data_IF_866448877292
#
_entry.id   IF_866448877292
#
_cell.length_a   1.000
_cell.length_b   1.000
_cell.length_c   1.000
_cell.angle_alpha   90.00
_cell.angle_beta   90.00
_cell.angle_gamma   90.00
#
_symmetry.space_group_name_H-M   'P 1'
#
loop_
_entity.id
_entity.type
_entity.pdbx_description
1 polymer ?
#
# COMPACT_ATOMS: atom_id res chain seq x y z
N UNK A 1 4.39 3.08 18.98
CA UNK A 1 4.30 3.84 20.83
C UNK A 1 4.51 5.29 20.55
N UNK A 2 3.98 6.21 21.30
CA UNK A 2 3.73 7.48 20.62
C UNK A 2 3.17 8.70 21.79
N UNK A 3 3.98 9.63 22.42
CA UNK A 3 3.25 10.62 23.38
C UNK A 3 2.39 11.26 22.93
N UNK A 4 1.07 12.14 23.24
CA UNK A 4 -0.09 12.78 22.36
C UNK A 4 0.12 13.67 23.46
N UNK A 5 0.55 14.85 23.00
CA UNK A 5 0.41 16.61 23.74
C UNK A 5 -0.71 17.39 23.23
N UNK A 6 -1.39 18.33 23.85
CA UNK A 6 -2.14 19.76 23.32
C UNK A 6 -1.76 20.25 24.72
N UNK A 7 -2.39 21.59 24.42
CA UNK A 7 -1.97 22.31 25.92
C UNK A 7 -3.22 22.00 27.06
N UNK A 8 -4.07 21.44 26.75
CA UNK A 8 -4.67 20.82 27.53
C UNK A 8 -4.85 19.51 28.14
N UNK A 9 -4.44 18.49 27.17
CA UNK A 9 -4.40 17.26 27.45
C UNK A 9 -2.53 16.37 27.40
N UNK A 10 -2.67 15.76 27.95
CA UNK A 10 -1.52 14.60 28.23
C UNK A 10 -1.42 13.25 27.95
N UNK A 11 -1.54 12.79 26.89
CA UNK A 11 -1.50 11.13 27.24
C UNK A 11 0.16 10.47 26.86
N UNK A 12 0.40 9.42 27.34
CA UNK A 12 1.92 8.77 27.75
C UNK A 12 1.86 7.70 27.14
N UNK A 13 2.63 7.04 26.56
CA UNK A 13 2.81 5.74 25.58
C UNK A 13 1.36 5.14 24.90
N UNK A 14 1.11 5.99 24.03
CA UNK A 14 -0.55 5.35 23.23
C UNK A 14 0.37 4.61 22.43
N UNK A 15 -0.58 3.58 22.13
CA UNK A 15 0.18 2.24 21.53
C UNK A 15 -0.75 2.62 20.34
N UNK A 16 -0.26 2.59 18.69
CA UNK A 16 -1.47 2.28 17.38
C UNK A 16 -0.49 0.90 16.33
N UNK A 17 -1.22 0.17 15.85
CA UNK A 17 -0.37 -0.90 15.80
C UNK A 17 -0.76 -0.53 14.23
N UNK A 18 -0.60 0.16 13.80
CA UNK A 18 -0.69 0.46 12.34
C UNK A 18 0.96 0.98 11.89
N UNK A 19 1.24 0.55 10.96
CA UNK A 19 2.65 1.03 10.48
C UNK A 19 2.85 2.29 9.29
N UNK A 20 3.92 2.87 9.35
CA UNK A 20 3.88 4.39 8.82
C UNK A 20 3.50 5.40 9.32
N UNK A 21 4.03 6.86 9.20
CA UNK A 21 3.95 8.14 9.97
C UNK A 21 2.28 8.36 8.88
N UNK A 22 2.17 7.97 8.06
CA UNK A 22 1.05 8.90 6.99
C UNK A 22 -0.48 7.70 8.37
N UNK A 23 -0.14 6.78 8.45
CA UNK A 23 -1.28 5.81 9.17
C UNK A 23 -1.37 6.91 10.65
N UNK A 24 -0.10 7.43 11.60
CA UNK A 24 -0.30 7.58 12.93
C UNK A 24 -1.11 9.23 12.51
N UNK A 25 -0.78 9.76 11.54
CA UNK A 25 -1.30 11.01 11.37
C UNK A 25 -2.78 11.24 11.03
N UNK A 26 -3.42 10.09 10.80
CA UNK A 26 -4.63 9.20 9.99
C UNK A 26 -5.45 9.56 11.21
N UNK A 27 -4.73 8.27 12.24
CA UNK A 27 -4.95 8.00 13.70
C UNK A 27 -5.15 9.29 14.54
N UNK A 28 -3.91 10.11 14.49
CA UNK A 28 -4.26 11.68 15.50
C UNK A 28 -5.49 12.56 14.67
N UNK A 29 -5.84 12.59 13.75
CA UNK A 29 -6.75 12.92 13.13
C UNK A 29 -8.18 12.71 13.47
N UNK A 30 -8.25 11.49 13.74
CA UNK A 30 -9.67 10.29 14.21
C UNK A 30 -9.35 10.50 15.38
N UNK A 31 -8.22 10.97 16.19
CA UNK A 31 -8.54 10.55 17.88
C UNK A 31 -9.07 12.52 18.12
N UNK A 32 -8.36 13.27 17.07
CA UNK A 32 -8.86 14.69 17.78
C UNK A 32 -10.54 15.18 16.90
N UNK A 33 -10.67 14.47 16.36
CA UNK A 33 -12.35 14.42 15.68
C UNK A 33 -13.65 13.63 16.42
N UNK A 34 -12.94 12.72 17.23
CA UNK A 34 -13.70 11.96 18.36
C UNK A 34 -13.91 12.60 19.21
N UNK A 35 -12.57 13.36 20.05
CA UNK A 35 -12.54 14.31 21.39
C UNK A 35 -13.87 15.13 21.26
N UNK A 36 -14.10 15.93 19.90
CA UNK A 36 -15.21 16.79 19.94
C UNK A 36 -17.13 15.82 20.07
N UNK A 37 -16.73 14.51 20.10
CA UNK A 37 -18.09 13.78 20.30
C UNK A 37 -18.08 13.83 21.95
N UNK A 38 -17.07 14.07 22.78
CA UNK A 38 -17.12 13.67 24.44
C UNK A 38 -16.62 12.46 24.84
N UNK A 39 -16.51 11.61 24.43
CA UNK A 39 -15.32 10.51 24.73
C UNK A 39 -14.36 11.12 25.99
N UNK A 40 -13.98 10.49 27.13
CA UNK A 40 -12.35 10.45 27.57
C UNK A 40 -11.97 10.00 26.86
N UNK A 41 -10.61 11.11 26.74
CA UNK A 41 -9.55 10.56 26.17
C UNK A 41 -8.68 9.45 26.15
N UNK A 42 -8.29 8.57 27.68
CA UNK A 42 -8.27 7.33 27.93
C UNK A 42 -8.53 6.16 27.06
N UNK A 43 -10.08 6.53 26.98
CA UNK A 43 -10.89 5.48 25.65
C UNK A 43 -10.71 5.46 24.80
N UNK A 44 -10.51 6.89 24.08
CA UNK A 44 -9.86 7.30 22.51
C UNK A 44 -8.65 6.26 22.36
N UNK A 45 -7.70 6.31 23.13
CA UNK A 45 -6.38 5.91 23.33
C UNK A 45 -6.08 4.64 23.42
N UNK A 46 -7.17 4.18 23.95
CA UNK A 46 -7.00 2.43 23.78
C UNK A 46 -8.20 1.80 22.81
N UNK A 47 -9.05 2.67 21.98
CA UNK A 47 -9.38 2.34 20.70
C UNK A 47 -8.80 2.62 19.17
N UNK A 48 -7.80 3.41 19.91
CA UNK A 48 -6.18 3.45 18.73
C UNK A 48 -5.53 2.07 19.13
N UNK A 49 -5.71 1.32 20.59
CA UNK A 49 -3.97 0.17 20.07
C UNK A 49 -4.96 -0.78 19.74
N UNK A 50 -6.44 -1.09 19.70
CA UNK A 50 -7.02 -2.33 19.60
C UNK A 50 -7.97 -1.86 18.01
N UNK A 51 -7.37 -1.54 17.87
CA UNK A 51 -8.14 -0.46 15.98
C UNK A 51 -7.43 -1.29 14.79
N UNK A 52 -8.29 -2.41 14.40
CA UNK A 52 -7.82 -3.32 13.13
C UNK A 52 -7.28 -2.94 12.08
N UNK A 53 -7.32 -2.06 11.88
CA UNK A 53 -7.33 -1.00 10.45
C UNK A 53 -8.25 -1.24 9.10
N UNK A 54 -8.29 -1.07 8.42
CA UNK A 54 -9.27 -0.10 7.51
C UNK A 54 -8.88 -1.65 6.21
N UNK A 55 -9.72 -2.37 5.75
CA UNK A 55 -8.95 -3.25 4.49
C UNK A 55 -8.26 -2.29 3.09
N UNK A 56 -7.71 -3.19 2.80
CA UNK A 56 -6.87 -2.58 1.52
C UNK A 56 -6.01 -1.09 2.32
N UNK A 57 -5.58 -1.30 3.47
CA UNK A 57 -5.05 0.26 4.14
C UNK A 57 -3.63 -0.53 4.64
N UNK A 58 -2.38 -0.67 4.32
CA UNK A 58 -1.34 -1.56 4.75
C UNK A 58 -1.79 -3.06 5.28
N UNK A 59 -2.61 -3.49 4.85
CA UNK A 59 -3.19 -4.75 5.18
C UNK A 59 -2.27 -6.18 4.78
N UNK A 60 -2.12 -6.70 6.06
CA UNK A 60 -1.45 -8.25 6.01
C UNK A 60 -2.40 -8.95 5.56
N UNK A 61 -2.02 -9.44 4.66
CA UNK A 61 -2.97 -10.59 4.34
C UNK A 61 -2.29 -11.72 4.53
N UNK A 62 -0.71 -12.12 4.57
CA UNK A 62 -0.20 -13.15 5.20
C UNK A 62 0.87 -12.52 5.87
N UNK A 63 1.19 -12.63 7.27
CA UNK A 63 2.50 -12.66 7.61
C UNK A 63 3.16 -13.83 8.66
N UNK A 64 4.01 -14.79 8.42
CA UNK A 64 4.99 -15.72 8.82
C UNK A 64 5.99 -15.34 8.60
N UNK A 65 7.19 -16.02 8.68
CA UNK A 65 8.45 -15.70 8.77
C UNK A 65 8.81 -16.05 7.23
N UNK A 66 8.65 -17.14 6.52
CA UNK A 66 9.22 -16.95 5.03
C UNK A 66 8.30 -16.11 4.04
N UNK A 67 7.30 -15.55 4.34
CA UNK A 67 6.77 -14.97 2.96
C UNK A 67 5.56 -13.75 3.89
N UNK A 68 5.56 -12.78 3.59
CA UNK A 68 4.82 -11.35 4.31
C UNK A 68 3.94 -10.99 2.57
N UNK A 69 3.00 -10.80 3.09
CA UNK A 69 1.50 -10.33 1.75
C UNK A 69 0.97 -9.48 2.38
N UNK A 70 1.36 -7.95 2.04
CA UNK A 70 0.54 -6.71 2.14
C UNK A 70 -0.51 -6.46 0.80
N UNK A 71 -1.28 -6.11 1.30
CA UNK A 71 -2.16 -5.03 0.26
C UNK A 71 -2.53 -3.51 1.02
N UNK A 72 -2.49 -2.45 -0.09
CA UNK A 72 -2.55 -1.47 -0.09
C UNK A 72 -3.59 -0.96 -1.32
N UNK A 73 -4.78 0.06 -0.74
CA UNK A 73 -5.17 0.81 -1.69
C UNK A 73 -4.46 2.45 -2.24
N UNK A 74 -3.24 2.24 -2.14
CA UNK A 74 -2.64 3.50 -2.31
C UNK A 74 -2.60 3.11 -4.20
N UNK A 75 -3.29 4.48 -4.60
CA UNK A 75 -3.25 5.16 -6.34
C UNK A 75 -2.87 6.36 -6.58
N UNK A 76 -1.83 6.96 -5.72
CA UNK A 76 -1.40 7.93 -6.16
C UNK A 76 0.14 8.18 -5.63
N UNK A 77 1.02 8.67 -6.38
CA UNK A 77 2.46 9.04 -5.93
C UNK A 77 2.83 9.10 -4.58
N UNK A 78 2.27 10.54 -3.86
CA UNK A 78 2.46 10.46 -2.26
C UNK A 78 2.17 8.68 -1.60
N UNK A 79 0.75 8.36 -2.00
CA UNK A 79 0.72 6.96 -1.40
C UNK A 79 1.54 5.91 -1.16
N UNK A 80 1.88 5.43 -2.60
CA UNK A 80 3.37 4.73 -2.89
C UNK A 80 4.30 4.69 -2.24
N UNK A 81 4.65 6.02 -2.08
CA UNK A 81 5.82 6.80 -1.28
C UNK A 81 6.00 6.10 -0.39
N UNK A 82 4.44 5.90 0.35
CA UNK A 82 4.13 6.34 2.18
C UNK A 82 4.44 4.48 1.98
N UNK A 83 3.70 3.51 1.05
CA UNK A 83 4.00 2.26 1.17
C UNK A 83 5.47 1.81 1.16
N UNK A 84 6.28 2.42 0.00
CA UNK A 84 7.59 2.05 0.06
C UNK A 84 8.36 2.53 1.49
N UNK A 85 8.11 3.33 1.94
CA UNK A 85 8.65 3.77 3.51
C UNK A 85 8.59 3.10 4.47
N UNK A 86 7.01 2.39 4.70
CA UNK A 86 6.82 1.86 6.04
C UNK A 86 6.97 0.07 5.39
N UNK A 87 7.64 -0.01 4.63
CA UNK A 87 7.88 -1.56 4.16
C UNK A 87 9.21 -1.54 4.17
N UNK A 88 9.84 -0.50 4.10
CA UNK A 88 11.48 -0.65 4.42
C UNK A 88 11.27 -0.17 5.37
N UNK A 89 11.21 0.56 6.50
CA UNK A 89 10.85 0.55 8.30
C UNK A 89 10.82 -0.93 8.54
N UNK A 90 9.74 -1.42 8.66
CA UNK A 90 9.08 -2.79 8.74
C UNK A 90 9.59 -4.05 8.59
N UNK A 91 10.25 -3.96 7.27
CA UNK A 91 10.97 -5.28 6.59
C UNK A 91 12.26 -4.81 5.97
N UNK A 92 13.69 -4.47 6.64
CA UNK A 92 14.45 -4.03 5.88
C UNK A 92 15.17 -5.14 5.36
N UNK A 93 16.07 -5.28 4.20
CA UNK A 93 16.64 -6.00 3.48
C UNK A 93 16.22 -7.74 2.91
N UNK A 94 14.90 -7.52 3.22
CA UNK A 94 13.96 -8.42 2.31
C UNK A 94 13.84 -7.87 1.03
N UNK A 95 13.82 -9.18 0.13
CA UNK A 95 13.37 -9.09 -1.25
C UNK A 95 11.91 -8.73 -1.47
N UNK A 96 11.47 -7.41 -1.81
CA UNK A 96 10.28 -6.84 -2.09
C UNK A 96 9.57 -7.26 -3.81
N UNK A 97 8.58 -7.36 -3.66
CA UNK A 97 8.10 -7.49 -5.28
C UNK A 97 6.72 -6.94 -4.89
N UNK A 98 6.48 -5.46 -5.87
CA UNK A 98 5.78 -4.65 -5.59
C UNK A 98 4.33 -4.83 -7.10
N UNK A 99 3.53 -4.86 -6.82
CA UNK A 99 2.55 -4.96 -8.20
C UNK A 99 1.66 -3.85 -8.00
N UNK A 100 1.70 -3.07 -8.97
CA UNK A 100 0.98 -2.11 -9.18
C UNK A 100 0.08 -1.92 -10.45
N UNK A 101 -1.21 -1.78 -9.92
CA UNK A 101 -2.65 -1.12 -10.99
C UNK A 101 -2.66 0.35 -11.04
N UNK A 102 -2.23 1.01 -11.70
CA UNK A 102 -2.73 2.36 -12.25
C UNK A 102 -4.08 2.81 -12.03
N UNK A 103 -4.71 3.96 -11.86
CA UNK A 103 -6.23 4.36 -11.46
C UNK A 103 -6.46 4.85 -12.28
N UNK A 104 -7.57 5.01 -13.28
CA UNK A 104 -7.73 6.19 -14.27
C UNK A 104 -6.59 6.55 -15.32
N UNK A 105 -6.93 6.83 -16.15
CA UNK A 105 -5.86 7.38 -17.64
C UNK A 105 -5.68 8.82 -17.68
N UNK A 106 -6.33 9.71 -16.86
CA UNK A 106 -5.73 11.29 -16.78
C UNK A 106 -5.24 10.95 -15.49
N UNK A 107 -5.52 10.38 -14.19
CA UNK A 107 -4.27 10.31 -13.13
C UNK A 107 -3.31 9.84 -13.58
N UNK A 108 -3.19 8.82 -14.53
CA UNK A 108 -1.95 8.36 -14.96
C UNK A 108 -1.02 9.24 -15.76
N UNK A 109 -1.04 9.98 -16.65
CA UNK A 109 -1.08 10.76 -17.76
C UNK A 109 -0.73 12.00 -16.92
N UNK A 110 -1.52 12.77 -15.57
CA UNK A 110 -0.63 13.79 -14.79
C UNK A 110 -0.07 13.61 -13.72
N UNK A 111 0.59 12.49 -13.27
CA UNK A 111 1.39 12.34 -12.19
C UNK A 111 2.10 11.70 -13.45
N UNK A 112 2.89 11.04 -14.34
CA UNK A 112 3.29 10.24 -15.03
C UNK A 112 4.93 9.99 -14.81
N UNK A 113 5.12 11.49 -14.34
CA UNK A 113 6.44 11.45 -13.28
C UNK A 113 7.09 10.70 -12.46
N UNK A 114 5.56 11.44 -11.54
CA UNK A 114 5.70 11.21 -10.03
C UNK A 114 5.60 9.83 -9.99
N UNK A 115 4.57 8.69 -10.58
CA UNK A 115 4.48 7.63 -10.53
C UNK A 115 5.80 7.20 -10.91
N UNK A 116 6.32 7.28 -12.06
CA UNK A 116 7.40 6.72 -12.53
C UNK A 116 8.82 6.42 -11.09
N UNK A 117 8.58 8.01 -10.71
CA UNK A 117 9.64 8.09 -9.81
C UNK A 117 9.30 7.34 -8.27
N UNK A 118 8.27 7.14 -8.25
CA UNK A 118 7.54 6.48 -6.59
C UNK A 118 7.82 5.07 -7.24
N UNK A 119 7.40 4.43 -8.25
CA UNK A 119 7.55 3.37 -8.45
C UNK A 119 9.08 2.64 -8.16
N UNK A 120 9.69 3.68 -8.96
CA UNK A 120 11.25 3.33 -9.02
C UNK A 120 12.05 3.04 -7.87
N UNK A 121 11.52 3.55 -6.81
CA UNK A 121 11.76 2.98 -5.25
C UNK A 121 11.79 1.57 -5.08
N UNK A 122 11.24 0.64 -6.09
CA UNK A 122 11.18 -0.60 -5.45
C UNK A 122 12.51 -1.41 -6.25
N UNK A 123 12.72 -2.25 -5.90
CA UNK A 123 13.99 -2.63 -7.12
C UNK A 123 12.79 -3.52 -7.93
N UNK A 124 12.15 -4.44 -7.61
CA UNK A 124 11.09 -5.41 -8.34
C UNK A 124 9.62 -4.68 -8.19
N UNK A 125 9.45 -4.38 -9.81
CA UNK A 125 8.25 -4.04 -9.97
C UNK A 125 7.43 -4.98 -10.86
N UNK A 126 5.89 -5.38 -10.79
CA UNK A 126 5.10 -5.73 -12.36
C UNK A 126 4.12 -4.76 -12.28
N UNK A 127 3.89 -4.33 -12.94
CA UNK A 127 2.66 -2.91 -13.41
C UNK A 127 1.52 -3.69 -14.33
N UNK A 128 0.11 -3.48 -14.30
CA UNK A 128 -0.91 -3.95 -14.66
C UNK A 128 -1.22 -2.51 -15.59
N UNK A 129 -2.23 -3.35 -16.72
CA UNK A 129 -3.15 -2.74 -17.26
C UNK A 129 -3.48 -1.16 -16.74
N UNK A 130 -3.99 -0.11 -17.21
CA UNK A 130 -4.68 0.68 -16.22
C UNK A 130 -6.11 0.44 -15.80
N UNK A 131 -6.45 0.72 -14.61
CA UNK A 131 -7.87 0.10 -14.79
C UNK A 131 -8.41 1.43 -14.39
N UNK A 132 -9.66 2.28 -16.19
CA UNK A 132 -10.24 2.86 -16.47
C UNK A 132 -11.04 3.50 -15.09
N UNK A 133 -12.09 2.64 -14.71
CA UNK A 133 -12.90 3.21 -13.75
C UNK A 133 -14.37 3.45 -14.85
N UNK A 134 -14.40 5.13 -15.03
CA UNK A 134 -15.14 5.99 -16.10
C UNK A 134 -14.72 6.30 -17.14
N UNK A 135 -13.25 5.78 -16.83
CA UNK A 135 -12.42 6.94 -18.40
C UNK A 135 -12.75 5.83 -19.16
N UNK A 136 -12.78 6.99 -20.93
CA UNK A 136 -12.13 6.23 -21.89
C UNK A 136 -10.52 6.11 -21.87
N UNK A 137 -10.07 5.38 -22.52
CA UNK A 137 -8.91 5.47 -23.25
C UNK A 137 -8.04 6.49 -23.84
N UNK A 138 -6.80 7.48 -23.48
CA UNK A 138 -6.86 8.42 -23.86
C UNK A 138 -5.00 7.97 -24.84
N UNK A 139 -5.35 8.35 -25.85
CA UNK A 139 -4.30 8.31 -27.04
C UNK A 139 -2.97 8.45 -26.34
N UNK A 140 -1.74 7.28 -26.23
CA UNK A 140 -0.82 7.66 -26.38
C UNK A 140 -0.42 7.05 -24.49
N UNK A 141 -1.58 6.92 -23.41
CA UNK A 141 -1.38 7.02 -22.56
C UNK A 141 -1.67 5.45 -22.10
N UNK A 142 -0.95 4.53 -21.87
CA UNK A 142 -0.87 3.05 -21.29
C UNK A 142 0.09 2.71 -19.98
N UNK A 143 -0.20 1.83 -19.53
CA UNK A 143 0.82 1.33 -18.62
C UNK A 143 2.20 0.64 -19.17
N UNK A 144 2.55 0.44 -20.47
CA UNK A 144 3.61 0.32 -21.28
C UNK A 144 4.35 1.78 -21.33
N UNK A 145 3.73 2.48 -22.02
CA UNK A 145 4.43 4.35 -21.94
C UNK A 145 4.82 4.30 -20.01
N UNK A 146 4.04 4.18 -19.08
CA UNK A 146 3.89 4.88 -17.60
C UNK A 146 5.83 3.95 -16.96
N UNK A 147 5.53 2.43 -17.65
CA UNK A 147 7.08 1.48 -17.92
C UNK A 147 7.81 1.83 -18.15
N UNK A 148 8.06 2.63 -19.37
CA UNK A 148 9.52 3.32 -20.03
C UNK A 148 9.67 4.38 -19.26
N UNK A 149 8.78 5.14 -18.24
CA UNK A 149 9.50 6.64 -17.44
C UNK A 149 10.23 5.82 -16.46
N UNK A 150 10.26 4.60 -16.25
CA UNK A 150 10.58 4.11 -14.59
C UNK A 150 11.81 3.73 -14.79
N UNK A 151 12.64 3.67 -13.89
CA UNK A 151 14.58 3.29 -13.36
C UNK A 151 15.34 2.54 -13.61
N UNK A 152 14.67 1.77 -12.19
CA UNK A 152 14.49 0.30 -11.93
C UNK A 152 14.72 -0.51 -12.69
N UNK A 153 15.77 -1.67 -12.67
CA UNK A 153 16.24 -3.01 -13.52
C UNK A 153 15.17 -3.66 -13.50
N UNK A 154 14.59 -4.20 -12.38
CA UNK A 154 13.26 -5.39 -12.86
C UNK A 154 11.93 -4.60 -12.81
N UNK A 155 11.47 -4.45 -13.58
CA UNK A 155 10.54 -4.05 -14.05
C UNK A 155 9.73 -4.63 -15.38
N UNK A 156 8.24 -4.77 -15.31
CA UNK A 156 7.23 -5.89 -16.45
C UNK A 156 6.31 -5.17 -16.42
N UNK A 157 5.40 -5.05 -17.26
CA UNK A 157 4.31 -5.13 -18.14
C UNK A 157 3.30 -6.57 -17.85
N UNK A 158 2.51 -6.95 -16.94
CA UNK A 158 1.90 -8.16 -16.96
C UNK A 158 0.30 -7.87 -17.04
N UNK A 159 -0.28 -8.97 -17.38
CA UNK A 159 -1.84 -9.43 -16.84
C UNK A 159 -2.18 -9.58 -15.78
N UNK A 160 -3.19 -9.34 -15.38
CA UNK A 160 -3.91 -10.09 -14.18
C UNK A 160 -4.18 -11.76 -13.55
N UNK A 161 -3.97 -12.35 -15.00
CA UNK A 161 -3.67 -13.89 -14.72
C UNK A 161 -2.36 -14.18 -14.76
N UNK A 162 -1.26 -13.63 -15.15
CA UNK A 162 -0.19 -13.59 -14.87
C UNK A 162 0.47 -13.13 -13.50
N UNK A 163 -0.16 -12.59 -12.59
CA UNK A 163 0.00 -12.03 -11.37
C UNK A 163 0.96 -13.82 -10.38
N UNK A 164 -0.03 -14.59 -10.31
CA UNK A 164 0.24 -15.51 -9.44
C UNK A 164 1.60 -16.35 -9.92
N UNK A 165 1.78 -16.70 -11.44
CA UNK A 165 2.62 -17.12 -11.87
C UNK A 165 4.26 -16.46 -11.51
N UNK A 166 3.94 -15.46 -11.97
CA UNK A 166 5.21 -14.30 -11.19
C UNK A 166 5.39 -14.07 -10.16
N UNK A 167 4.61 -13.82 -9.26
CA UNK A 167 5.03 -14.02 -8.17
C UNK A 167 5.58 -14.99 -7.39
N UNK A 168 5.09 -16.44 -7.90
CA UNK A 168 5.40 -18.04 -7.64
C UNK A 168 7.40 -17.74 -8.41
N UNK A 169 7.21 -17.67 -9.13
CA UNK A 169 8.33 -17.60 -10.10
C UNK A 169 9.69 -16.30 -9.04
N UNK A 170 9.47 -15.09 -9.26
CA UNK A 170 10.05 -14.41 -8.51
C UNK A 170 10.25 -14.88 -6.67
N UNK A 171 9.58 -15.46 -6.23
CA UNK A 171 9.46 -16.01 -4.63
C UNK A 171 9.95 -15.02 -3.97
N UNK A 172 9.21 -13.37 -3.68
CA UNK A 172 10.13 -12.57 -3.05
C UNK A 172 9.52 -12.85 -1.95
N UNK A 173 10.48 -12.59 -0.39
CA UNK A 173 10.01 -12.68 0.69
C UNK A 173 8.77 -11.70 1.26
N UNK A 174 8.60 -10.30 0.43
CA UNK A 174 7.88 -9.64 1.07
C UNK A 174 6.51 -9.16 -0.76
N UNK A 175 5.62 -9.52 -0.86
CA UNK A 175 4.89 -9.35 -1.99
C UNK A 175 4.12 -8.10 -1.45
N UNK A 176 3.96 -6.74 -2.40
CA UNK A 176 2.78 -5.53 -2.11
C UNK A 176 1.91 -5.97 -3.33
N UNK A 177 0.70 -5.64 -2.74
CA UNK A 177 -0.27 -5.04 -4.38
C UNK A 177 -0.87 -3.52 -4.19
N UNK A 178 -0.67 -2.62 -4.69
CA UNK A 178 -1.10 -1.64 -4.55
C UNK A 178 -2.28 -1.53 -5.88
N UNK A 179 -2.98 -0.37 -5.49
CA UNK A 179 -4.17 0.03 -6.58
C UNK A 179 -5.45 0.00 -6.10
N UNK A 180 -6.61 0.78 -6.71
CA UNK A 180 -7.95 1.63 -6.44
C UNK A 180 -8.70 0.33 -7.13
N UNK A 181 -8.26 -0.12 -8.55
CA UNK A 181 -8.91 -1.18 -8.96
C UNK A 181 -9.37 -2.23 -8.66
N UNK A 182 -9.10 -2.89 -9.37
CA UNK A 182 -10.01 -4.34 -9.67
C UNK A 182 -8.34 -5.19 -9.16
N UNK A 183 -7.26 -4.65 -9.24
CA UNK A 183 -6.09 -5.79 -8.17
C UNK A 183 -7.04 -6.08 -6.73
N UNK A 184 -7.83 -5.40 -6.32
CA UNK A 184 -8.09 -6.17 -4.97
C UNK A 184 -8.86 -7.26 -5.19
N UNK A 185 -9.68 -7.88 -6.67
CA UNK A 185 -10.15 -9.12 -6.71
C UNK A 185 -8.95 -10.24 -6.96
N UNK A 186 -8.13 -9.66 -7.20
CA UNK A 186 -6.72 -10.89 -7.09
C UNK A 186 -5.90 -11.45 -5.85
N UNK A 187 -6.30 -10.50 -4.72
CA UNK A 187 -5.78 -10.45 -3.46
C UNK A 187 -6.33 -11.83 -3.05
N UNK A 188 -7.38 -12.60 -3.01
CA UNK A 188 -7.95 -13.01 -2.39
C UNK A 188 -7.61 -14.36 -3.01
N UNK A 189 -7.40 -14.32 -4.43
CA UNK A 189 -6.99 -15.83 -4.85
C UNK A 189 -5.05 -15.96 -4.47
N UNK A 190 -4.39 -14.71 -4.67
CA UNK A 190 -3.40 -15.02 -4.32
C UNK A 190 -2.86 -15.20 -2.97
N UNK A 191 -3.60 -14.86 -2.11
CA UNK A 191 -3.85 -15.18 -0.67
C UNK A 191 -4.01 -16.57 -0.36
N UNK A 192 -5.05 -17.16 -1.11
CA UNK A 192 -5.14 -18.31 -0.80
C UNK A 192 -4.40 -19.20 -1.30
N UNK A 193 -4.00 -19.10 -2.55
CA UNK A 193 -2.47 -20.14 -3.32
C UNK A 193 -1.27 -20.09 -2.45
N UNK A 194 -1.00 -18.90 -2.24
CA UNK A 194 0.53 -18.53 -1.39
C UNK A 194 0.29 -19.28 0.03
N UNK A 195 -1.10 -19.38 0.69
CA UNK A 195 -0.82 -19.95 1.96
C UNK A 195 -1.39 -21.61 2.13
N UNK A 196 -1.11 -22.09 0.67
CA UNK A 196 -0.93 -23.58 0.81
C UNK A 196 0.13 -24.15 0.14
N UNK A 197 1.20 -23.23 0.02
CA UNK A 197 2.64 -23.66 -0.45
C UNK A 197 3.68 -23.39 0.50
N UNK A 198 3.20 -23.23 1.88
CA UNK A 198 4.46 -23.51 3.35
C UNK A 198 3.92 -24.77 3.94
#
# INVERSE_FOLDING_TARGET
IFDLETPDLKLEGVEFNKPGRHNLLNGLVAFAMAMQAGPPPHRLAQALSTFKGVQRRFSYQIKNDDFIYIDDYAHHPTEINAVFEAVSEMHPNKKVLAIFQPHLFSRTRDFANEFAQSLSRFENVLLLDIYPAREEPITGVDSEWLLGKMTNGNRKLISKEQMLSEVKNQNPEVLITMGAGDIGLEVVKIKKEMSYAG
#
